data_IF_925892479256
#
_entry.id   IF_925892479256
#
_cell.length_a   1.000
_cell.length_b   1.000
_cell.length_c   1.000
_cell.angle_alpha   90.00
_cell.angle_beta   90.00
_cell.angle_gamma   90.00
#
_symmetry.space_group_name_H-M   'P 1'
#
loop_
_entity.id
_entity.type
_entity.pdbx_description
1 polymer ?
#
# COMPACT_ATOMS: atom_id res chain seq x y z
N UNK A 1 -5.47 -1.03 4.20
CA UNK A 1 -6.77 -1.79 4.98
C UNK A 1 -8.10 -1.49 4.48
N UNK A 2 -8.65 -2.64 5.19
CA UNK A 2 -9.96 -3.07 5.35
C UNK A 2 -10.37 -4.05 4.31
N UNK A 3 -11.87 -4.74 3.89
CA UNK A 3 -13.02 -3.87 3.97
C UNK A 3 -13.48 -3.32 5.17
N UNK A 4 -13.75 -2.42 5.88
CA UNK A 4 -14.57 -1.91 7.33
C UNK A 4 -15.77 -1.38 6.53
N UNK A 5 -16.44 -1.56 8.26
CA UNK A 5 -18.03 -1.42 8.32
C UNK A 5 -18.53 -0.23 8.91
N UNK A 6 -18.54 0.75 9.08
CA UNK A 6 -19.24 1.28 9.64
C UNK A 6 -20.94 1.79 10.14
N UNK A 7 -20.94 1.83 11.41
CA UNK A 7 -22.59 1.75 11.54
C UNK A 7 -22.75 3.04 12.12
N UNK A 8 -23.61 4.12 11.93
CA UNK A 8 -24.28 5.03 12.76
C UNK A 8 -25.53 4.73 13.23
N UNK A 9 -25.99 5.48 14.39
CA UNK A 9 -26.67 5.10 14.79
C UNK A 9 -27.19 6.15 15.76
N UNK A 10 -28.41 6.94 15.96
CA UNK A 10 -28.92 7.87 17.03
C UNK A 10 -30.16 7.95 17.41
N UNK A 11 -30.73 7.86 17.94
CA UNK A 11 -31.84 7.53 19.17
C UNK A 11 -33.21 8.27 18.34
N UNK A 12 -33.88 7.59 17.95
CA UNK A 12 -35.14 8.30 17.04
C UNK A 12 -35.00 8.08 15.83
N UNK A 13 -33.66 7.89 14.88
CA UNK A 13 -33.10 8.02 13.79
C UNK A 13 -32.99 6.20 13.33
N UNK A 14 -33.24 5.84 12.22
CA UNK A 14 -32.70 4.48 11.37
C UNK A 14 -31.30 3.98 11.45
N UNK A 15 -31.22 2.92 11.82
CA UNK A 15 -29.51 2.68 12.06
C UNK A 15 -28.85 2.52 10.27
N UNK A 16 -27.78 3.51 10.06
CA UNK A 16 -27.29 3.08 8.50
C UNK A 16 -26.21 2.51 8.77
N UNK A 17 -25.91 1.40 8.30
CA UNK A 17 -25.02 0.56 7.93
C UNK A 17 -24.12 0.77 6.12
N UNK A 18 -22.92 1.32 6.90
CA UNK A 18 -22.22 1.21 5.45
C UNK A 18 -20.76 0.41 5.59
N UNK A 19 -20.72 -0.51 4.28
CA UNK A 19 -19.94 -1.54 3.83
C UNK A 19 -18.94 -1.40 3.01
N UNK A 20 -18.16 -1.98 2.98
CA UNK A 20 -17.08 -2.06 1.92
C UNK A 20 -15.86 -1.06 1.74
N UNK A 21 -15.48 0.05 2.77
CA UNK A 21 -15.31 0.97 2.82
C UNK A 21 -13.82 0.68 2.72
N UNK A 22 -12.84 0.48 2.41
CA UNK A 22 -11.52 0.63 1.49
C UNK A 22 -10.69 2.10 1.87
N UNK A 23 -9.46 1.86 2.77
CA UNK A 23 -9.05 3.30 3.21
C UNK A 23 -7.27 2.66 2.73
N UNK A 24 -6.68 3.12 2.10
CA UNK A 24 -5.25 3.36 1.68
C UNK A 24 -4.50 3.89 2.64
N UNK A 25 -3.51 3.46 2.52
CA UNK A 25 -2.32 4.44 3.36
C UNK A 25 -2.32 6.18 3.20
N UNK A 26 -2.16 6.81 4.08
CA UNK A 26 -2.43 8.06 4.09
C UNK A 26 -3.55 8.68 3.52
N UNK A 27 -4.61 7.68 3.35
CA UNK A 27 -6.15 8.31 2.97
C UNK A 27 -6.96 9.25 3.95
N UNK A 28 -7.55 10.23 3.50
CA UNK A 28 -8.77 10.29 4.17
C UNK A 28 -10.11 10.48 3.50
N UNK A 29 -11.16 9.83 4.09
CA UNK A 29 -12.12 8.95 3.53
C UNK A 29 -13.07 10.19 4.34
N UNK A 30 -13.89 10.97 3.72
CA UNK A 30 -14.87 11.52 4.35
C UNK A 30 -16.51 10.79 4.20
N UNK A 31 -17.07 10.66 4.91
CA UNK A 31 -18.34 9.33 4.99
C UNK A 31 -19.23 11.01 5.70
N UNK A 32 -20.20 11.24 4.49
CA UNK A 32 -21.44 12.01 4.56
C UNK A 32 -22.44 11.28 5.10
N UNK A 33 -23.18 11.27 6.29
CA UNK A 33 -24.82 10.40 6.51
C UNK A 33 -25.63 11.14 6.83
N UNK A 34 -26.23 10.79 6.30
CA UNK A 34 -28.14 11.37 6.12
C UNK A 34 -29.03 9.87 7.01
N UNK A 35 -28.72 10.30 8.47
CA UNK A 35 -29.83 9.76 8.73
C UNK A 35 -31.91 9.84 8.86
N UNK A 36 -32.40 8.97 8.55
CA UNK A 36 -33.53 8.98 8.90
C UNK A 36 -34.64 8.62 9.88
N UNK A 37 -35.82 9.72 9.69
CA UNK A 37 -36.59 9.43 11.23
C UNK A 37 -36.89 7.74 10.74
N UNK A 38 -36.97 7.09 12.49
CA UNK A 38 -37.61 5.80 12.63
C UNK A 38 -38.98 5.89 13.24
N UNK A 39 -39.54 6.06 11.79
CA UNK A 39 -40.95 6.13 11.77
C UNK A 39 -41.55 4.51 11.78
N UNK A 40 -41.77 3.75 12.53
CA UNK A 40 -42.66 2.27 12.72
C UNK A 40 -41.95 0.95 12.18
N UNK A 41 -41.16 1.51 10.66
CA UNK A 41 -40.55 0.27 10.39
C UNK A 41 -39.01 -0.46 10.78
N UNK A 42 -39.02 -1.07 11.42
CA UNK A 42 -37.69 -1.51 12.02
C UNK A 42 -37.03 -1.82 10.71
N UNK A 43 -36.54 -1.12 9.98
CA UNK A 43 -35.80 -1.39 8.33
C UNK A 43 -34.46 -0.87 9.01
N UNK A 44 -33.43 -1.68 8.96
CA UNK A 44 -31.75 -1.74 8.99
C UNK A 44 -31.62 -1.46 7.17
N UNK A 45 -30.86 -0.27 7.06
CA UNK A 45 -30.56 0.69 5.88
C UNK A 45 -28.77 0.16 5.82
N UNK A 46 -28.90 -0.75 4.55
CA UNK A 46 -27.25 -1.03 4.20
C UNK A 46 -27.18 -0.43 3.06
N UNK A 47 -26.03 0.27 3.14
CA UNK A 47 -25.26 1.29 1.88
C UNK A 47 -23.99 0.58 1.81
N UNK A 48 -23.78 0.02 0.45
CA UNK A 48 -22.37 -0.16 -0.14
C UNK A 48 -21.48 0.99 -0.32
N UNK A 49 -20.64 0.97 0.18
CA UNK A 49 -19.42 1.97 -0.54
C UNK A 49 -18.72 1.96 -1.83
N UNK A 50 -19.14 2.65 -2.82
CA UNK A 50 -18.57 2.72 -4.11
C UNK A 50 -17.22 3.50 -4.02
N UNK A 51 -15.91 3.03 -4.23
CA UNK A 51 -15.07 3.92 -4.39
C UNK A 51 -14.50 4.29 -5.63
N UNK A 52 -14.65 5.81 -5.85
CA UNK A 52 -14.01 6.37 -6.69
C UNK A 52 -12.54 6.97 -6.94
N UNK A 53 -12.20 6.22 -7.81
CA UNK A 53 -10.96 5.76 -8.10
C UNK A 53 -10.45 7.71 -8.21
N UNK A 54 -11.05 8.81 -8.65
CA UNK A 54 -10.69 10.40 -8.42
C UNK A 54 -11.01 10.79 -7.12
N UNK A 55 -10.07 10.19 -5.96
CA UNK A 55 -10.65 11.46 -5.00
C UNK A 55 -9.73 13.01 -5.02
N UNK A 56 -10.59 14.24 -4.59
CA UNK A 56 -10.06 15.65 -4.42
C UNK A 56 -9.12 16.05 -3.17
N UNK A 57 -9.34 15.22 -2.60
CA UNK A 57 -8.39 14.63 -1.11
C UNK A 57 -7.16 14.19 -1.42
N UNK A 58 -6.27 13.80 -2.61
CA UNK A 58 -4.68 13.16 -2.69
C UNK A 58 -4.34 14.35 -3.10
N UNK A 59 -3.13 14.59 -2.37
CA UNK A 59 -2.33 15.55 -2.91
C UNK A 59 -1.10 15.01 -2.76
N UNK A 60 -0.43 15.42 -3.63
CA UNK A 60 1.13 14.81 -4.20
C UNK A 60 1.06 13.76 -5.25
N UNK A 61 2.65 13.46 -5.03
CA UNK A 61 2.78 12.18 -6.10
C UNK A 61 2.90 11.36 -5.55
N UNK A 62 1.89 10.53 -4.94
CA UNK A 62 1.63 9.34 -4.24
C UNK A 62 1.33 8.16 -5.31
N UNK A 63 1.90 6.96 -5.31
CA UNK A 63 1.67 5.72 -5.83
C UNK A 63 1.49 4.78 -4.60
N UNK A 64 0.13 4.01 -4.55
CA UNK A 64 0.10 3.04 -3.61
C UNK A 64 -0.56 1.63 -4.07
N UNK A 65 0.24 0.80 -3.34
CA UNK A 65 0.39 -0.72 -3.91
C UNK A 65 0.15 -1.70 -2.74
N UNK A 66 -1.53 -2.37 -3.42
CA UNK A 66 -1.88 -3.20 -2.39
C UNK A 66 -1.25 -4.45 -2.46
N UNK A 67 -1.70 -5.01 -1.28
CA UNK A 67 -1.41 -6.68 -1.12
C UNK A 67 -1.69 -7.22 -2.42
N UNK A 68 -3.09 -7.10 -3.17
CA UNK A 68 -3.46 -7.34 -4.11
C UNK A 68 -2.62 -7.37 -5.59
N UNK A 69 -2.54 -5.86 -5.42
CA UNK A 69 -1.47 -5.76 -6.60
C UNK A 69 -0.01 -6.59 -6.41
N UNK A 70 0.84 -6.65 -5.00
CA UNK A 70 1.97 -7.51 -4.73
C UNK A 70 2.20 -9.02 -5.29
N UNK A 71 0.92 -9.66 -5.10
CA UNK A 71 0.59 -10.97 -5.25
C UNK A 71 0.17 -11.14 -6.99
N UNK A 72 -0.11 -10.44 -7.80
CA UNK A 72 -0.49 -10.64 -8.91
C UNK A 72 0.42 -10.00 -10.24
N UNK A 73 1.05 -9.31 -9.25
CA UNK A 73 2.30 -8.91 -10.53
C UNK A 73 3.52 -9.79 -10.35
N UNK A 74 3.60 -10.09 -11.68
CA UNK A 74 5.59 -10.72 -11.66
C UNK A 74 6.30 -10.25 -10.97
N UNK A 75 7.34 -10.91 -10.07
CA UNK A 75 8.66 -10.27 -9.56
C UNK A 75 8.92 -11.26 -9.79
N UNK A 76 10.56 -11.50 -10.13
CA UNK A 76 11.62 -12.25 -10.25
C UNK A 76 12.06 -12.67 -9.10
N UNK A 77 12.46 -11.24 -7.98
CA UNK A 77 13.23 -11.49 -7.25
C UNK A 77 12.03 -11.04 -5.38
N UNK A 78 11.01 -11.30 -5.82
CA UNK A 78 10.05 -10.81 -5.15
C UNK A 78 10.49 -9.68 -3.94
N UNK A 79 11.20 -9.06 -4.45
CA UNK A 79 11.34 -7.54 -3.77
C UNK A 79 10.35 -6.15 -4.03
N UNK A 80 10.89 -5.66 -2.80
CA UNK A 80 9.67 -4.57 -2.94
C UNK A 80 10.07 -3.19 -3.97
N UNK A 81 11.89 -3.41 -4.56
CA UNK A 81 12.26 -2.86 -5.51
C UNK A 81 11.03 -2.82 -6.65
N UNK A 82 11.33 -4.48 -7.31
CA UNK A 82 10.35 -5.11 -8.11
C UNK A 82 9.08 -3.76 -8.41
N UNK A 83 8.15 -3.46 -7.02
CA UNK A 83 6.94 -3.13 -7.15
C UNK A 83 7.26 -1.58 -7.02
N UNK A 84 8.16 -0.99 -6.81
CA UNK A 84 8.15 0.33 -6.98
C UNK A 84 8.65 1.19 -8.14
N UNK A 85 8.56 -0.02 -8.87
CA UNK A 85 8.98 0.63 -10.37
C UNK A 85 7.50 0.87 -10.78
N UNK A 86 6.38 0.44 -10.12
CA UNK A 86 5.06 0.57 -10.98
C UNK A 86 5.16 2.45 -10.69
N UNK A 87 5.89 2.71 -10.05
CA UNK A 87 5.51 4.26 -10.01
C UNK A 87 5.96 4.62 -11.43
N UNK A 88 5.48 5.77 -11.94
CA UNK A 88 5.37 6.40 -13.19
C UNK A 88 7.13 7.22 -12.79
N UNK A 89 7.11 7.69 -11.97
CA UNK A 89 8.78 8.34 -11.06
C UNK A 89 9.59 7.56 -11.08
N UNK A 90 9.52 5.88 -10.73
CA UNK A 90 10.64 5.54 -11.05
C UNK A 90 11.49 4.41 -12.13
N UNK A 91 13.04 4.73 -11.90
CA UNK A 91 13.95 4.16 -13.18
C UNK A 91 14.95 3.56 -11.99
N UNK A 92 14.39 2.37 -11.80
CA UNK A 92 15.23 1.42 -10.85
C UNK A 92 14.98 2.25 -9.95
N UNK A 93 16.03 1.90 -8.95
CA UNK A 93 16.13 2.70 -7.90
C UNK A 93 15.94 4.14 -7.26
N UNK A 94 16.08 4.55 -8.63
CA UNK A 94 15.71 6.24 -8.40
C UNK A 94 14.75 6.41 -8.97
N UNK A 95 14.21 7.85 -8.13
CA UNK A 95 13.02 8.17 -8.29
C UNK A 95 13.17 9.61 -8.39
N UNK A 96 11.85 10.27 -9.67
CA UNK A 96 12.28 11.56 -9.73
C UNK A 96 13.42 12.44 -10.38
N UNK A 97 14.48 11.16 -10.88
CA UNK A 97 15.23 11.65 -11.49
C UNK A 97 17.00 11.90 -10.45
N UNK A 98 16.42 11.45 -9.02
CA UNK A 98 17.42 11.21 -7.76
C UNK A 98 17.61 10.12 -8.04
N UNK A 99 19.29 9.49 -7.19
CA UNK A 99 20.27 8.61 -6.86
C UNK A 99 19.31 8.16 -5.85
N UNK A 100 19.35 6.69 -6.03
CA UNK A 100 18.57 5.62 -5.10
C UNK A 100 19.14 5.67 -2.96
N UNK A 101 20.00 6.53 -2.96
CA UNK A 101 20.80 6.89 -1.68
C UNK A 101 19.93 7.85 -1.35
N UNK A 102 19.19 8.89 -2.21
CA UNK A 102 18.21 10.14 -1.41
C UNK A 102 16.88 9.23 -1.37
N UNK A 103 16.44 8.41 -0.90
CA UNK A 103 15.67 7.28 -1.40
C UNK A 103 15.21 7.43 1.02
N UNK A 104 14.11 7.36 1.62
CA UNK A 104 13.84 6.64 2.66
C UNK A 104 12.91 5.63 2.79
N UNK A 105 13.11 4.41 3.37
CA UNK A 105 12.65 3.54 3.46
C UNK A 105 12.02 3.17 5.02
N UNK A 106 10.75 2.99 4.94
CA UNK A 106 9.95 2.68 6.38
C UNK A 106 9.65 1.82 6.18
N UNK A 107 9.40 0.78 7.69
CA UNK A 107 8.01 -0.13 7.90
C UNK A 107 8.01 -0.21 8.57
N UNK A 108 6.04 0.09 9.16
CA UNK A 108 5.72 -0.24 9.94
C UNK A 108 5.80 1.54 10.90
N UNK A 109 6.33 2.63 9.51
CA UNK A 109 7.10 3.88 10.61
C UNK A 109 8.53 3.35 11.21
N UNK A 110 9.09 2.52 10.98
CA UNK A 110 10.62 2.37 11.92
C UNK A 110 11.47 2.83 10.68
N UNK A 111 12.24 3.37 10.22
CA UNK A 111 13.19 3.63 9.37
C UNK A 111 14.36 2.97 8.87
N UNK A 112 14.22 2.09 8.09
CA UNK A 112 15.05 0.88 7.50
C UNK A 112 16.54 1.46 6.70
N UNK A 113 16.57 2.78 6.79
CA UNK A 113 17.98 3.65 5.69
C UNK A 113 19.08 2.97 6.04
N UNK A 114 19.96 2.60 4.91
CA UNK A 114 21.24 2.74 4.79
C UNK A 114 22.25 3.91 5.00
N UNK A 115 22.06 4.59 6.16
CA UNK A 115 22.80 6.19 6.54
C UNK A 115 23.87 6.09 6.04
N UNK A 116 24.64 4.79 6.18
CA UNK A 116 26.18 5.13 5.68
C UNK A 116 26.48 5.51 4.10
N UNK A 117 25.52 5.69 3.41
CA UNK A 117 25.36 6.30 1.94
C UNK A 117 26.10 5.51 0.84
N UNK A 118 26.77 4.27 1.58
CA UNK A 118 27.96 3.81 0.55
C UNK A 118 27.17 2.72 -0.97
N UNK A 119 25.44 2.49 -0.29
CA UNK A 119 24.78 2.12 -1.30
C UNK A 119 23.56 2.65 -1.43
N UNK A 120 23.10 2.19 -3.05
CA UNK A 120 21.84 2.82 -3.12
C UNK A 120 20.78 1.82 -2.76
N UNK A 121 20.54 0.87 -2.65
CA UNK A 121 19.79 -0.89 -1.90
C UNK A 121 19.16 -0.54 -0.75
N UNK A 122 18.43 -1.17 -0.16
CA UNK A 122 18.39 -1.71 0.92
C UNK A 122 18.80 -1.98 1.92
N UNK A 123 18.56 -1.67 3.01
CA UNK A 123 20.27 -2.55 4.13
C UNK A 123 20.10 -3.76 4.04
N UNK A 124 21.42 -3.95 4.17
CA UNK A 124 21.86 -5.81 4.30
C UNK A 124 22.00 -6.16 2.81
N UNK A 125 21.36 -5.75 1.53
CA UNK A 125 21.49 -5.61 0.03
C UNK A 125 20.68 -6.81 -0.50
N UNK A 126 19.74 -6.87 0.40
CA UNK A 126 18.48 -8.08 0.19
C UNK A 126 17.12 -7.18 0.31
N UNK A 127 16.21 -8.34 0.68
CA UNK A 127 15.00 -7.64 1.02
C UNK A 127 14.99 -7.91 3.03
N UNK A 128 14.77 -6.79 3.30
CA UNK A 128 14.82 -6.73 4.75
C UNK A 128 13.51 -7.45 5.45
N UNK A 129 12.22 -7.75 4.93
CA UNK A 129 11.17 -8.24 5.08
C UNK A 129 10.58 -8.69 3.63
N UNK A 130 10.10 -10.09 4.28
CA UNK A 130 9.74 -11.20 2.80
C UNK A 130 8.13 -10.10 2.41
N UNK A 131 8.04 -10.15 1.19
CA UNK A 131 6.59 -9.85 0.67
C UNK A 131 5.51 -9.52 1.16
N UNK A 132 5.63 -11.75 1.52
CA UNK A 132 4.32 -12.01 2.02
C UNK A 132 3.91 -11.45 3.42
N UNK A 133 4.50 -10.97 4.10
CA UNK A 133 4.58 -10.58 5.56
C UNK A 133 3.63 -8.65 4.93
N UNK A 134 3.84 -7.75 3.56
CA UNK A 134 3.68 -6.76 3.76
C UNK A 134 2.13 -6.27 3.01
N UNK A 135 1.24 -5.38 3.55
CA UNK A 135 -0.11 -5.36 3.08
C UNK A 135 -0.56 -4.45 1.91
N UNK A 136 0.71 -3.11 2.44
CA UNK A 136 0.75 -2.18 1.25
C UNK A 136 1.81 -1.36 1.40
N UNK A 137 2.41 -1.03 0.06
CA UNK A 137 3.75 -0.41 -0.01
C UNK A 137 3.06 1.19 -0.58
N UNK A 138 3.37 2.12 -0.40
CA UNK A 138 3.30 3.43 -0.50
C UNK A 138 4.56 4.06 -1.33
N UNK A 139 4.82 4.44 -2.33
CA UNK A 139 5.26 5.22 -2.81
C UNK A 139 5.21 6.80 -2.75
N UNK A 140 6.04 8.00 -2.22
CA UNK A 140 5.75 9.15 -2.03
C UNK A 140 6.74 10.04 -2.36
N UNK A 141 6.52 10.55 -3.53
CA UNK A 141 7.54 11.47 -4.30
C UNK A 141 7.66 12.84 -3.82
N UNK A 142 6.74 13.57 -3.84
CA UNK A 142 6.26 15.25 -3.23
C UNK A 142 5.16 15.10 -2.20
N UNK A 143 5.85 14.98 -0.92
CA UNK A 143 4.33 14.90 -0.03
C UNK A 143 4.10 16.59 0.33
N UNK A 144 2.89 16.51 0.25
CA UNK A 144 2.54 17.91 1.02
C UNK A 144 2.18 17.91 2.71
N UNK A 145 2.42 16.39 3.36
CA UNK A 145 2.10 16.52 4.31
C UNK A 145 3.26 16.53 5.04
N UNK A 146 3.52 17.35 6.24
CA UNK A 146 5.03 17.80 6.92
C UNK A 146 5.55 16.53 7.79
N UNK A 147 4.82 15.57 8.18
CA UNK A 147 5.12 14.28 8.85
C UNK A 147 6.10 13.71 7.89
N UNK A 148 5.84 13.45 6.96
CA UNK A 148 6.83 13.00 5.45
C UNK A 148 7.92 13.59 5.04
N UNK A 149 8.88 13.19 5.97
CA UNK A 149 10.40 14.39 5.94
C UNK A 149 11.45 13.55 5.48
N UNK A 150 13.14 13.80 5.43
CA UNK A 150 13.91 13.05 5.41
C UNK A 150 14.16 12.14 3.98
N UNK A 151 13.82 12.61 3.55
CA UNK A 151 14.33 12.12 1.43
C UNK A 151 14.27 13.75 0.58
N UNK A 152 14.88 13.13 -0.51
CA UNK A 152 15.07 14.40 -1.68
C UNK A 152 14.39 13.63 -2.80
N UNK A 153 14.56 12.09 -2.97
CA UNK A 153 13.90 11.49 -4.06
C UNK A 153 12.27 10.65 -3.58
N UNK A 154 12.54 9.61 -2.49
CA UNK A 154 11.08 9.16 -2.77
C UNK A 154 11.21 8.66 -1.14
N UNK A 155 10.41 8.45 -0.42
CA UNK A 155 9.68 8.08 0.94
C UNK A 155 9.02 6.71 0.29
N UNK A 156 9.44 5.34 0.40
CA UNK A 156 8.89 4.46 0.37
C UNK A 156 8.36 4.29 2.04
N UNK A 157 6.91 3.47 1.91
CA UNK A 157 6.91 3.24 3.39
C UNK A 157 5.63 1.49 3.32
N UNK A 158 6.22 0.68 3.55
CA UNK A 158 5.96 -0.58 3.73
C UNK A 158 5.06 -0.27 5.19
N UNK A 159 3.54 -1.31 4.96
CA UNK A 159 3.04 -1.42 6.33
C UNK A 159 2.98 -3.32 5.95
N UNK A 160 2.98 -4.04 7.12
CA UNK A 160 2.99 -5.23 7.15
C UNK A 160 1.10 -5.52 7.58
N UNK A 161 1.10 -6.71 7.27
CA UNK A 161 0.01 -7.53 7.49
C UNK A 161 -0.29 -7.38 8.89
N UNK A 162 -1.45 -7.40 9.82
CA UNK A 162 -1.74 -7.40 11.18
C UNK A 162 -2.08 -8.80 11.11
N UNK A 163 -2.10 -9.58 12.27
CA UNK A 163 -2.29 -10.72 12.68
C UNK A 163 -4.34 -10.78 12.96
N UNK A 164 -4.44 -11.78 12.14
CA UNK A 164 -5.76 -12.11 12.43
C UNK A 164 -6.16 -13.83 13.59
N UNK A 165 -7.11 -13.67 13.41
CA UNK A 165 -7.65 -15.20 14.31
C UNK A 165 -7.93 -16.36 13.16
N UNK A 166 -7.44 -16.01 11.62
CA UNK A 166 -6.85 -17.14 10.97
C UNK A 166 -6.11 -17.01 10.45
N UNK A 167 -5.43 -18.40 10.44
CA UNK A 167 -4.36 -19.02 10.49
C UNK A 167 -3.91 -18.65 8.93
N UNK A 168 -2.96 -18.10 8.31
CA UNK A 168 -2.28 -17.84 7.12
C UNK A 168 -1.26 -18.28 7.08
N UNK A 169 -0.95 -19.01 5.41
CA UNK A 169 1.01 -19.21 5.80
C UNK A 169 0.55 -18.82 3.79
N UNK A 170 2.14 -18.86 3.27
CA UNK A 170 2.29 -19.00 2.13
C UNK A 170 3.71 -19.55 1.60
N UNK A 171 4.05 -20.62 0.91
CA UNK A 171 4.86 -21.33 0.40
C UNK A 171 5.22 -20.73 -0.73
N UNK A 172 6.10 -20.87 -1.36
CA UNK A 172 6.84 -20.80 -3.41
C UNK A 172 8.24 -21.38 -3.42
N UNK A 173 8.34 -22.03 -4.29
CA UNK A 173 9.93 -22.29 -4.85
C UNK A 173 9.75 -21.78 -6.55
N UNK A 174 11.13 -21.46 -6.33
CA UNK A 174 11.48 -21.13 -7.85
C UNK A 174 12.43 -22.02 -8.52
N UNK A 175 12.23 -23.02 -9.91
CA UNK A 175 13.25 -23.32 -10.27
C UNK A 175 13.63 -23.08 -11.78
N UNK A 176 14.28 -23.05 -11.98
CA UNK A 176 15.20 -22.32 -13.32
C UNK A 176 16.71 -23.36 -13.38
N UNK A 177 16.29 -24.39 -15.00
CA UNK A 177 16.90 -25.42 -15.47
C UNK A 177 17.98 -24.42 -16.99
N UNK A 178 19.37 -24.76 -17.03
CA UNK A 178 19.57 -24.65 -18.55
C UNK A 178 18.67 -24.69 -19.45
N UNK A 179 17.74 -25.92 -19.71
CA UNK A 179 16.75 -25.98 -20.13
C UNK A 179 15.83 -25.26 -20.35
N UNK A 180 15.44 -24.32 -19.41
CA UNK A 180 14.33 -22.99 -19.59
C UNK A 180 14.98 -21.56 -20.22
N UNK A 181 16.35 -22.08 -20.05
CA UNK A 181 16.58 -20.30 -20.47
C UNK A 181 16.55 -19.85 -21.78
N UNK A 182 16.13 -21.07 -23.05
CA UNK A 182 16.70 -21.02 -24.66
C UNK A 182 17.86 -21.13 -24.71
N UNK A 183 17.57 -21.50 -26.52
CA UNK A 183 19.76 -21.03 -26.80
C UNK A 183 19.83 -19.70 -26.40
N UNK A 184 20.77 -18.74 -26.07
CA UNK A 184 21.55 -18.08 -26.83
C UNK A 184 21.45 -17.86 -28.35
N UNK A 185 21.00 -16.51 -28.55
CA UNK A 185 20.84 -16.51 -29.97
C UNK A 185 22.41 -15.73 -30.32
N UNK A 186 23.04 -16.19 -30.92
CA UNK A 186 24.26 -15.44 -30.74
C UNK A 186 24.15 -14.23 -32.25
#
# INVERSE_FOLDING_TARGET
GGPYKVTVSYIGYQTAIYTGIQLQLGETYSLNVTLHEASELLGEITITASRSKFSAEKTGATTNISSEQLTTLPSINRSISDFTRISPYASGNSFGGRDGRSNTFTVDGANLNNNFGLSSGLPGGGNPISLDAIDEVQVVIAPYDVRQANFIGAGINAITKSGTNAYRGSAYMYFNNEVMRGNKIG
#
